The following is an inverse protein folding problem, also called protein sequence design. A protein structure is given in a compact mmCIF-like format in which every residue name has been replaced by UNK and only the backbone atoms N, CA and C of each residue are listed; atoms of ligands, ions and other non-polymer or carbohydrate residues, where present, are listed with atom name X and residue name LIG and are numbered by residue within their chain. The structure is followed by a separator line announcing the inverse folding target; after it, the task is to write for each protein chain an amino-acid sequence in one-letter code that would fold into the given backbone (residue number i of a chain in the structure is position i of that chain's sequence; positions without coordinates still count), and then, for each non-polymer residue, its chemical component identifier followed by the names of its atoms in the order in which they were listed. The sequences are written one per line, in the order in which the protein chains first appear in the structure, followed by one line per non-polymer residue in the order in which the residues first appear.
data_IF_690925029562
#
_entry.id   IF_690925029562
#
_cell.length_a   1.000
_cell.length_b   1.000
_cell.length_c   1.000
_cell.angle_alpha   90.00
_cell.angle_beta   90.00
_cell.angle_gamma   90.00
#
_symmetry.space_group_name_H-M   'P 1'
#
loop_
_entity.id
_entity.type
_entity.pdbx_description
1 polymer ?
#
# COMPACT_ATOMS: atom_id res chain seq x y z
N UNK A 1 2.04 -29.87 -4.95
CA UNK A 1 1.33 -28.10 -5.25
C UNK A 1 -0.44 -28.39 -4.95
N UNK A 2 -0.92 -27.40 -4.65
CA UNK A 2 -2.58 -27.06 -4.54
C UNK A 2 -2.83 -26.34 -5.89
N UNK A 3 -3.72 -26.97 -6.48
CA UNK A 3 -3.98 -26.25 -7.58
C UNK A 3 -5.32 -25.05 -7.10
N UNK A 4 -4.98 -24.31 -7.40
CA UNK A 4 -5.99 -22.78 -6.74
C UNK A 4 -6.43 -22.09 -8.83
N UNK A 5 -7.88 -22.76 -8.67
CA UNK A 5 -8.61 -22.63 -9.33
C UNK A 5 -9.35 -21.19 -9.24
N UNK A 6 -8.68 -19.85 -9.35
CA UNK A 6 -8.66 -18.49 -8.76
C UNK A 6 -10.23 -18.10 -8.97
N UNK A 7 -10.82 -18.06 -8.09
CA UNK A 7 -12.09 -17.72 -7.91
C UNK A 7 -12.08 -15.68 -7.75
N UNK A 8 -12.38 -14.78 -8.75
CA UNK A 8 -13.35 -13.41 -8.46
C UNK A 8 -12.19 -12.70 -8.21
N UNK A 9 -9.99 -13.01 -8.45
CA UNK A 9 -9.90 -11.82 -8.29
C UNK A 9 -9.35 -11.50 -9.98
N UNK A 10 -9.51 -10.20 -10.65
CA UNK A 10 -8.62 -10.28 -11.52
C UNK A 10 -7.46 -9.58 -11.83
N UNK A 11 -6.52 -10.92 -11.93
CA UNK A 11 -4.94 -9.81 -12.05
C UNK A 11 -5.14 -10.04 -13.43
N UNK A 12 -3.61 -9.16 -14.06
CA UNK A 12 -3.57 -9.12 -15.58
C UNK A 12 -2.01 -9.82 -15.41
N UNK A 13 -2.44 -11.17 -15.71
CA UNK A 13 -1.39 -11.75 -16.31
C UNK A 13 -0.52 -11.43 -17.39
N UNK A 14 0.64 -10.98 -17.98
CA UNK A 14 1.15 -10.66 -19.15
C UNK A 14 2.63 -11.85 -19.42
N UNK A 15 2.58 -12.73 -19.89
CA UNK A 15 3.85 -13.57 -20.72
C UNK A 15 5.32 -12.64 -21.22
N UNK A 16 6.05 -12.44 -20.38
CA UNK A 16 7.35 -11.89 -20.55
C UNK A 16 8.22 -12.40 -21.65
N UNK A 17 8.34 -13.57 -21.26
CA UNK A 17 9.00 -15.05 -22.60
C UNK A 17 7.38 -15.81 -22.25
N UNK A 18 7.54 -16.74 -23.99
CA UNK A 18 6.61 -17.92 -24.08
C UNK A 18 7.67 -18.91 -24.92
N UNK A 19 9.16 -18.30 -24.44
CA UNK A 19 9.81 -20.13 -25.01
C UNK A 19 9.16 -21.22 -24.02
N UNK A 20 9.14 -22.32 -24.49
CA UNK A 20 9.09 -24.14 -24.21
C UNK A 20 10.37 -24.48 -22.75
N UNK A 21 11.18 -23.57 -22.84
CA UNK A 21 12.78 -23.89 -22.09
C UNK A 21 12.52 -22.44 -20.93
N UNK A 22 12.24 -21.18 -21.24
CA UNK A 22 11.84 -20.29 -20.35
C UNK A 22 11.51 -19.68 -20.37
N UNK A 23 10.03 -20.31 -20.03
CA UNK A 23 9.00 -19.09 -19.77
C UNK A 23 8.90 -18.30 -18.85
N UNK A 24 8.34 -17.17 -18.45
CA UNK A 24 8.31 -16.16 -17.91
C UNK A 24 6.76 -15.49 -17.74
N UNK A 25 6.49 -14.59 -16.89
CA UNK A 25 5.27 -14.38 -16.47
C UNK A 25 5.13 -13.26 -15.30
N UNK A 26 4.35 -12.21 -15.92
CA UNK A 26 4.47 -10.87 -14.79
C UNK A 26 3.18 -10.51 -14.29
N UNK A 27 2.88 -10.51 -12.83
CA UNK A 27 1.46 -10.56 -12.20
C UNK A 27 1.33 -8.66 -11.85
N UNK A 28 0.79 -7.88 -12.58
CA UNK A 28 0.21 -6.69 -12.16
C UNK A 28 -0.90 -6.76 -11.36
N UNK A 29 -0.59 -5.68 -10.48
CA UNK A 29 -2.32 -4.95 -9.44
C UNK A 29 -1.89 -6.11 -8.19
N UNK A 30 -0.92 -6.30 -7.69
CA UNK A 30 -0.71 -7.11 -6.68
C UNK A 30 -0.86 -6.12 -5.48
N UNK A 31 -1.36 -7.05 -4.65
CA UNK A 31 -1.51 -6.27 -2.79
C UNK A 31 -0.95 -7.49 -1.93
N UNK A 32 -1.65 -6.78 -0.47
CA UNK A 32 -0.59 -7.57 0.36
C UNK A 32 -1.83 -8.95 0.68
N UNK A 33 -2.33 -9.19 -0.19
CA UNK A 33 -3.16 -10.58 -0.36
C UNK A 33 -2.79 -11.79 -1.86
N UNK A 34 -1.42 -10.88 -2.71
CA UNK A 34 -1.15 -12.23 -4.09
C UNK A 34 -0.04 -12.11 -3.60
N UNK A 35 0.82 -12.30 -2.51
CA UNK A 35 1.78 -13.04 -2.01
C UNK A 35 1.74 -14.78 -1.87
N UNK A 36 2.75 -15.06 -2.29
CA UNK A 36 1.94 -16.77 -2.45
C UNK A 36 3.01 -17.96 -3.33
N UNK A 37 2.45 -19.36 -3.59
CA UNK A 37 3.53 -19.55 -4.54
C UNK A 37 3.05 -20.10 -5.75
N UNK A 38 4.15 -19.26 -6.80
CA UNK A 38 3.77 -19.50 -8.28
C UNK A 38 4.40 -20.71 -8.80
N UNK A 39 3.82 -21.20 -9.91
CA UNK A 39 4.40 -22.43 -10.58
C UNK A 39 4.06 -21.79 -12.02
N UNK A 40 4.97 -22.14 -13.11
CA UNK A 40 4.54 -21.87 -14.92
C UNK A 40 4.46 -22.74 -15.53
N UNK A 41 3.41 -23.43 -15.20
CA UNK A 41 3.35 -24.84 -16.17
C UNK A 41 3.05 -24.58 -17.88
N UNK A 42 3.70 -24.81 -18.40
CA UNK A 42 3.50 -24.84 -19.97
C UNK A 42 3.02 -25.90 -20.75
N UNK A 43 2.13 -25.53 -21.73
CA UNK A 43 1.28 -26.74 -22.51
C UNK A 43 1.98 -26.92 -23.88
N UNK A 44 2.11 -28.13 -24.19
CA UNK A 44 2.64 -28.19 -25.87
C UNK A 44 1.97 -29.37 -26.75
N UNK A 45 1.66 -28.82 -28.03
CA UNK A 45 1.26 -29.75 -28.42
C UNK A 45 1.95 -30.97 -29.56
N UNK A 46 2.47 -31.83 -28.93
CA UNK A 46 3.60 -32.81 -29.34
C UNK A 46 2.12 -33.53 -30.11
N UNK A 47 2.91 -34.13 -31.37
CA UNK A 47 2.70 -35.09 -32.12
C UNK A 47 1.38 -36.08 -31.83
N UNK A 48 1.65 -36.92 -30.51
CA UNK A 48 0.75 -37.93 -29.97
C UNK A 48 0.11 -37.00 -28.58
N UNK A 49 -0.29 -36.17 -28.88
CA UNK A 49 -1.01 -35.16 -28.64
C UNK A 49 -0.78 -33.47 -27.18
N UNK A 50 -1.76 -33.09 -26.33
CA UNK A 50 -1.25 -32.45 -25.45
C UNK A 50 -0.65 -32.59 -24.21
N UNK A 51 0.71 -31.80 -24.50
CA UNK A 51 1.88 -32.30 -23.52
C UNK A 51 1.81 -31.15 -22.37
N UNK A 52 1.76 -31.36 -20.95
CA UNK A 52 2.16 -30.45 -19.98
C UNK A 52 3.56 -30.79 -20.11
N UNK A 53 4.55 -29.44 -19.68
CA UNK A 53 5.76 -29.51 -18.73
C UNK A 53 5.03 -28.47 -17.94
N UNK A 54 5.37 -28.80 -16.73
CA UNK A 54 5.25 -27.90 -15.55
C UNK A 54 7.16 -27.98 -14.76
N UNK A 55 7.77 -27.31 -14.67
CA UNK A 55 9.10 -26.68 -14.08
C UNK A 55 9.14 -27.63 -12.51
N UNK A 56 9.74 -28.64 -11.99
CA UNK A 56 9.51 -29.16 -10.57
C UNK A 56 9.52 -27.84 -9.86
N UNK A 57 9.79 -26.86 -10.01
CA UNK A 57 10.51 -25.82 -8.71
C UNK A 57 9.03 -25.32 -8.53
N UNK A 58 8.35 -24.34 -7.72
CA UNK A 58 7.49 -23.37 -6.90
C UNK A 58 8.33 -22.45 -6.70
N UNK A 59 8.01 -21.53 -7.06
CA UNK A 59 8.86 -19.73 -6.46
C UNK A 59 7.63 -19.19 -5.52
N UNK A 60 8.33 -19.00 -4.00
CA UNK A 60 7.65 -18.41 -2.98
C UNK A 60 7.85 -16.87 -3.67
N UNK A 61 6.58 -15.61 -3.98
CA UNK A 61 7.07 -14.06 -4.25
C UNK A 61 6.27 -13.63 -2.81
N UNK A 62 7.13 -12.95 -2.52
CA UNK A 62 6.89 -11.49 -1.19
C UNK A 62 6.57 -10.91 -1.90
N UNK A 63 5.16 -9.85 -0.94
CA UNK A 63 4.88 -8.54 -1.79
C UNK A 63 4.90 -7.55 -0.32
N UNK A 64 6.25 -6.81 -0.60
CA UNK A 64 6.55 -6.38 0.73
C UNK A 64 5.96 -5.27 1.21
N UNK A 65 5.99 -4.88 2.56
CA UNK A 65 5.74 -3.57 3.71
C UNK A 65 6.77 -2.60 3.07
N UNK A 66 5.92 -1.34 2.94
CA UNK A 66 6.91 -0.32 2.60
C UNK A 66 6.27 1.27 4.15
N UNK A 67 7.39 1.52 4.10
CA UNK A 67 7.41 3.36 4.94
C UNK A 67 6.79 3.92 4.05
N UNK A 68 6.24 4.60 5.02
CA UNK A 68 5.54 6.48 4.13
C UNK A 68 5.87 7.13 4.86
N UNK A 69 6.93 8.68 5.01
CA UNK A 69 6.83 9.61 5.74
C UNK A 69 5.66 10.08 5.41
N UNK A 70 4.88 11.00 6.42
CA UNK A 70 3.90 11.65 6.30
C UNK A 70 3.83 13.15 6.92
N UNK A 71 3.62 13.98 6.21
CA UNK A 71 3.40 15.66 6.73
C UNK A 71 2.27 16.11 7.33
N UNK A 72 2.00 17.20 8.11
CA UNK A 72 0.92 17.81 8.45
C UNK A 72 1.58 19.30 9.43
N UNK A 73 0.92 20.47 8.74
CA UNK A 73 1.20 21.29 9.11
C UNK A 73 0.09 22.51 9.59
N UNK A 74 0.37 23.70 10.38
CA UNK A 74 -0.76 24.10 10.65
C UNK A 74 0.09 25.60 11.01
N UNK A 75 -1.00 27.35 11.06
CA UNK A 75 -0.63 28.26 11.50
C UNK A 75 -1.89 28.77 12.57
N UNK A 76 -1.32 29.46 13.69
CA UNK A 76 -2.58 29.51 14.33
C UNK A 76 -2.13 30.67 15.68
N UNK A 77 -3.39 31.41 15.90
CA UNK A 77 -3.15 32.13 17.24
C UNK A 77 -3.79 32.24 18.46
N UNK A 78 -3.54 30.94 19.24
CA UNK A 78 -2.77 30.35 19.81
C UNK A 78 -2.16 29.26 18.59
N UNK A 79 -0.71 28.48 19.44
CA UNK A 79 -0.06 27.80 18.46
C UNK A 79 -1.50 26.25 18.10
N UNK A 80 -1.50 25.68 17.16
CA UNK A 80 -2.32 24.49 17.11
C UNK A 80 -1.81 23.26 17.52
N UNK A 81 -2.35 22.76 18.67
CA UNK A 81 -2.06 21.27 18.50
C UNK A 81 -2.22 20.16 17.62
N UNK A 82 -1.23 19.32 17.30
CA UNK A 82 -1.34 18.58 16.02
C UNK A 82 -1.31 17.09 16.94
N UNK A 83 -2.34 16.23 16.41
CA UNK A 83 -2.54 14.76 17.10
C UNK A 83 -2.82 13.81 15.18
N UNK A 84 -2.64 12.56 15.45
CA UNK A 84 -2.28 11.72 14.27
C UNK A 84 -3.91 10.77 14.35
N UNK A 85 -4.33 10.10 13.55
CA UNK A 85 -5.53 9.56 13.93
C UNK A 85 -5.17 8.90 13.32
N UNK A 86 -4.70 7.15 13.55
CA UNK A 86 -4.21 6.30 12.36
C UNK A 86 -5.43 5.23 12.16
N UNK A 87 -6.15 4.74 11.48
CA UNK A 87 -6.86 3.29 11.43
C UNK A 87 -5.90 2.64 11.62
N UNK A 88 -6.78 1.59 12.49
CA UNK A 88 -5.76 0.33 13.06
C UNK A 88 -5.16 -0.56 12.04
N UNK A 89 -4.26 -1.22 12.41
CA UNK A 89 -3.69 -1.94 11.63
C UNK A 89 -2.42 -2.11 10.26
N UNK A 90 -2.21 -0.50 10.66
CA UNK A 90 -0.33 0.16 10.31
C UNK A 90 0.29 -0.18 11.01
N UNK A 91 1.08 -0.78 10.62
CA UNK A 91 2.48 -1.15 11.14
C UNK A 91 3.14 0.13 11.78
N UNK A 92 3.94 0.25 12.94
CA UNK A 92 4.73 1.07 13.53
C UNK A 92 4.81 2.34 13.28
N UNK A 93 4.52 3.56 13.89
CA UNK A 93 5.24 4.53 13.63
C UNK A 93 6.38 4.74 14.43
N UNK A 94 7.65 4.98 13.88
CA UNK A 94 8.85 4.71 14.04
C UNK A 94 9.63 6.13 14.41
N UNK A 95 9.12 6.98 13.44
CA UNK A 95 9.21 8.49 13.71
C UNK A 95 8.22 9.41 14.19
N UNK A 96 8.64 10.12 14.89
CA UNK A 96 7.59 11.67 14.90
C UNK A 96 8.04 12.57 15.52
N UNK A 97 8.30 13.66 14.64
CA UNK A 97 9.40 14.68 14.57
C UNK A 97 8.26 16.12 14.78
N UNK A 98 8.05 16.43 15.68
CA UNK A 98 7.24 17.93 16.26
C UNK A 98 8.16 18.85 16.27
N UNK A 99 8.01 20.34 15.42
CA UNK A 99 8.16 21.47 16.11
C UNK A 99 7.31 22.79 16.01
N UNK A 100 7.45 23.73 15.97
CA UNK A 100 6.77 24.69 15.78
C UNK A 100 7.21 26.03 15.94
N UNK A 101 6.95 27.18 15.00
CA UNK A 101 7.92 28.28 14.66
C UNK A 101 7.24 29.69 14.65
N UNK A 102 7.52 29.89 15.41
CA UNK A 102 7.33 31.44 15.92
C UNK A 102 7.55 32.64 14.60
N UNK A 103 6.10 33.01 13.54
CA UNK A 103 6.56 33.43 12.77
C UNK A 103 6.45 35.08 13.11
N UNK A 104 6.99 36.15 11.77
CA UNK A 104 6.68 37.22 12.57
C UNK A 104 5.73 38.50 12.38
N UNK A 105 4.36 37.97 11.95
CA UNK A 105 3.59 38.31 12.16
C UNK A 105 2.48 38.02 13.59
N UNK A 106 3.07 37.31 14.58
CA UNK A 106 3.20 36.59 15.82
C UNK A 106 2.21 35.63 15.56
N UNK A 107 1.26 35.06 14.75
CA UNK A 107 1.14 33.91 14.35
C UNK A 107 2.16 32.60 15.18
N UNK A 108 1.76 31.26 14.98
CA UNK A 108 2.48 30.13 15.49
C UNK A 108 2.45 29.06 14.18
N UNK A 109 3.65 28.75 13.42
CA UNK A 109 3.10 27.52 12.77
C UNK A 109 3.50 25.71 13.39
N UNK A 110 2.87 25.60 13.88
CA UNK A 110 3.24 24.08 13.99
C UNK A 110 3.09 22.96 12.78
N UNK A 111 4.47 22.03 13.03
CA UNK A 111 4.80 20.84 12.46
C UNK A 111 4.67 19.65 12.77
N UNK A 112 4.14 18.81 12.23
CA UNK A 112 4.16 17.24 12.94
C UNK A 112 4.75 16.73 11.59
N UNK A 113 5.86 15.57 11.82
CA UNK A 113 5.88 14.32 10.51
C UNK A 113 5.52 13.60 11.48
N UNK A 114 5.32 12.12 10.49
CA UNK A 114 5.66 11.17 10.87
C UNK A 114 6.11 9.59 10.42
N UNK A 115 6.50 8.72 10.40
CA UNK A 115 6.82 7.70 9.68
C UNK A 115 6.53 6.43 10.15
N UNK A 116 5.44 6.03 9.40
CA UNK A 116 4.85 4.30 9.19
C UNK A 116 4.64 3.32 8.85
N UNK A 117 4.93 2.29 8.56
CA UNK A 117 5.14 0.90 8.09
C UNK A 117 3.85 0.40 7.82
N UNK A 118 3.26 0.41 6.44
CA UNK A 118 2.22 -0.02 5.89
C UNK A 118 2.68 -1.41 5.52
N UNK A 119 1.66 -2.54 6.00
CA UNK A 119 2.39 -3.68 5.40
C UNK A 119 1.44 -4.08 4.48
N UNK A 120 1.85 -3.81 3.03
CA UNK A 120 0.29 -3.80 0.52
C UNK A 120 -1.56 -4.25 0.28
N UNK A 121 -2.43 -4.98 1.68
CA UNK A 121 -3.26 -4.90 1.96
C UNK A 121 -4.21 -3.62 2.74
N UNK A 122 -4.01 -3.80 3.99
CA UNK A 122 -4.18 -2.41 4.91
C UNK A 122 -4.91 -1.40 3.90
N UNK A 123 -6.35 -1.43 4.61
CA UNK A 123 -7.67 -0.52 3.74
C UNK A 123 -8.03 0.54 4.73
N UNK A 124 -6.72 1.40 5.11
CA UNK A 124 -7.41 2.13 6.47
C UNK A 124 -6.86 3.73 5.55
N UNK A 125 -6.92 4.98 6.64
CA UNK A 125 -6.48 5.90 6.37
C UNK A 125 -5.89 6.65 7.83
N UNK A 126 -4.86 7.46 7.39
CA UNK A 126 -4.17 8.44 8.26
C UNK A 126 -5.05 10.24 8.09
N UNK A 127 -5.22 10.54 9.67
CA UNK A 127 -5.67 11.96 9.68
C UNK A 127 -5.04 12.63 10.81
N UNK A 128 -4.76 13.69 9.98
CA UNK A 128 -4.23 14.66 11.10
C UNK A 128 -5.39 15.79 11.75
N UNK A 129 -5.44 15.42 12.69
CA UNK A 129 -6.21 16.52 13.72
C UNK A 129 -5.59 17.41 14.43
N UNK A 130 -6.36 18.76 14.04
CA UNK A 130 -5.89 19.73 14.89
C UNK A 130 -6.81 20.48 15.96
N UNK A 131 -6.43 21.00 17.24
CA UNK A 131 -7.28 21.41 17.90
C UNK A 131 -7.75 20.56 18.97
N UNK A 132 -7.52 18.88 18.98
CA UNK A 132 -8.75 17.93 19.73
C UNK A 132 -9.44 18.12 20.53
N UNK A 133 -10.56 17.81 20.28
CA UNK A 133 -11.65 18.13 21.89
C UNK A 133 -11.73 19.74 22.26
N UNK A 134 -11.48 20.25 21.53
CA UNK A 134 -11.57 21.92 21.57
C UNK A 134 -12.57 22.49 20.59
N UNK A 135 -13.42 23.59 20.72
CA UNK A 135 -14.17 24.17 19.82
C UNK A 135 -12.97 24.63 18.24
N UNK A 136 -12.06 24.61 18.24
CA UNK A 136 -11.28 24.98 17.15
C UNK A 136 -10.60 23.20 16.24
N UNK A 137 -10.95 22.56 16.45
CA UNK A 137 -10.54 20.98 15.78
C UNK A 137 -11.54 20.99 14.50
N UNK A 138 -10.02 20.89 13.94
CA UNK A 138 -9.80 20.75 12.31
C UNK A 138 -9.50 19.33 12.17
N UNK A 139 -9.93 18.39 11.32
CA UNK A 139 -9.48 17.42 10.52
C UNK A 139 -8.69 17.20 9.19
N UNK A 140 -7.76 17.03 8.60
CA UNK A 140 -7.09 16.23 7.15
C UNK A 140 -6.88 15.36 7.01
N UNK A 141 -7.24 14.66 6.14
CA UNK A 141 -7.29 13.48 5.65
C UNK A 141 -5.84 13.45 4.68
N UNK A 142 -4.88 12.86 5.33
CA UNK A 142 -3.75 13.07 5.03
C UNK A 142 -2.87 11.34 3.67
N UNK A 143 -3.58 10.32 4.59
CA UNK A 143 -3.66 9.10 3.67
C UNK A 143 -4.33 8.08 3.98
N UNK A 144 -4.58 7.63 2.36
CA UNK A 144 -5.90 6.37 2.30
C UNK A 144 -5.33 5.63 1.50
N UNK A 145 -5.48 4.28 2.03
CA UNK A 145 -5.55 3.02 0.85
C UNK A 145 -6.87 2.67 1.14
N UNK A 146 -7.34 1.74 -0.06
CA UNK A 146 -8.52 0.75 -0.37
C UNK A 146 -7.98 -0.24 -1.10
N UNK A 147 -7.97 -1.22 -0.24
CA UNK A 147 -7.24 -2.91 -1.27
C UNK A 147 -7.72 -2.82 -2.16
N UNK A 148 -7.80 -3.05 -3.77
CA UNK A 148 -8.26 -3.45 -5.23
C UNK A 148 -8.72 -1.86 -5.61
N UNK A 149 -9.36 -0.91 -5.08
CA UNK A 149 -9.81 0.36 -5.40
C UNK A 149 -9.99 1.42 -5.09
N UNK A 150 -8.59 2.33 -5.53
CA UNK A 150 -8.55 3.58 -5.91
C UNK A 150 -9.88 4.23 -6.28
N UNK A 151 -10.27 5.10 -5.55
CA UNK A 151 -11.81 6.09 -5.73
C UNK A 151 -10.61 7.34 -6.43
N UNK A 152 -10.94 7.72 -7.57
CA UNK A 152 -10.55 9.15 -8.30
C UNK A 152 -11.73 9.63 -7.70
N UNK A 153 -11.68 10.58 -6.84
CA UNK A 153 -12.85 12.05 -7.02
C UNK A 153 -12.77 12.50 -8.32
N UNK A 154 -14.15 12.84 -8.55
CA UNK A 154 -14.40 13.44 -9.81
C UNK A 154 -14.41 14.54 -9.74
N UNK A 155 -13.45 15.93 -10.81
CA UNK A 155 -13.97 16.91 -10.88
C UNK A 155 -13.44 16.88 -12.65
#
# INVERSE_FOLDING_TARGET
CVTYTFHHHVYLVEFTNKSLESPSITLRNVTWADEGFYSCTVYDYAVDGLRARSPRDCYFVTVQARWVALSCSATGKPAPSINWVILPGAGDQTDLQNSTVLNHDGTATSISNITLRIPVNWAGTVTCLLNKDTRGEKSKRVFSYRGGKLKRNGT
#
